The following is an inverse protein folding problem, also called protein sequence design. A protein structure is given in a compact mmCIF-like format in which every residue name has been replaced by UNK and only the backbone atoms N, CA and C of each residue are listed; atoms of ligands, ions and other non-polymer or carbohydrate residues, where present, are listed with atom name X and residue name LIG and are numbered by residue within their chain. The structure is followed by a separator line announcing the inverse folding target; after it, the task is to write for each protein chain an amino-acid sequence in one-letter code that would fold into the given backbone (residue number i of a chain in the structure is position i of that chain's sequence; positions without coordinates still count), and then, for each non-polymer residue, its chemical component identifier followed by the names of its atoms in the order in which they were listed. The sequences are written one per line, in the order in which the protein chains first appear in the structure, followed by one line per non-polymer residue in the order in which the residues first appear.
data_IF_665643328032
#
_entry.id   IF_665643328032
#
_cell.length_a   1.000
_cell.length_b   1.000
_cell.length_c   1.000
_cell.angle_alpha   90.00
_cell.angle_beta   90.00
_cell.angle_gamma   90.00
#
_symmetry.space_group_name_H-M   'P 1'
#
loop_
_entity.id
_entity.type
_entity.pdbx_description
1 polymer ?
#
# COMPACT_ATOMS: atom_id res chain seq x y z
N UNK A 1 14.65 19.86 -0.87
CA UNK A 1 15.96 19.25 0.89
C UNK A 1 15.99 18.35 1.32
N UNK A 2 17.03 17.65 1.37
CA UNK A 2 17.40 16.25 1.93
C UNK A 2 17.24 16.30 3.32
N UNK A 3 15.92 15.52 3.60
CA UNK A 3 15.61 14.71 5.02
C UNK A 3 16.50 13.76 5.92
N UNK A 4 16.64 14.65 7.13
CA UNK A 4 18.36 14.05 7.52
C UNK A 4 17.93 12.45 7.99
N UNK A 5 18.96 11.77 8.07
CA UNK A 5 19.11 10.24 8.32
C UNK A 5 18.90 10.21 9.64
N UNK A 6 18.11 9.80 10.20
CA UNK A 6 17.20 8.91 11.21
C UNK A 6 17.18 7.51 11.87
N UNK A 7 16.84 7.33 12.93
CA UNK A 7 16.79 5.51 13.52
C UNK A 7 15.46 5.57 14.12
N UNK A 8 15.29 4.68 13.98
CA UNK A 8 13.95 4.14 14.95
C UNK A 8 14.33 3.15 15.60
N UNK A 9 14.17 3.39 17.40
CA UNK A 9 15.27 2.51 18.32
C UNK A 9 13.61 1.86 19.15
N UNK A 10 13.47 0.58 19.28
CA UNK A 10 12.39 0.55 20.02
C UNK A 10 12.65 0.86 21.16
N UNK A 11 11.42 1.62 22.35
CA UNK A 11 11.47 2.22 23.66
C UNK A 11 12.34 1.27 24.25
N UNK A 12 12.93 1.36 24.82
CA UNK A 12 13.09 0.55 26.37
C UNK A 12 12.38 0.35 27.60
N UNK A 13 12.59 -0.12 28.33
CA UNK A 13 11.46 0.43 29.31
C UNK A 13 11.96 0.98 30.57
N UNK A 14 13.50 1.09 31.19
CA UNK A 14 14.36 2.22 31.50
C UNK A 14 13.83 3.50 31.11
N UNK A 15 13.56 3.70 29.61
CA UNK A 15 13.50 5.26 29.15
C UNK A 15 12.23 5.40 28.95
N UNK A 16 11.19 4.59 29.29
CA UNK A 16 9.51 4.83 29.35
C UNK A 16 9.12 6.21 29.81
N UNK A 17 9.93 6.71 30.78
CA UNK A 17 9.51 7.54 31.96
C UNK A 17 10.07 8.75 31.30
N UNK A 18 10.89 9.11 30.80
CA UNK A 18 11.89 10.13 30.29
C UNK A 18 11.03 10.03 28.80
N UNK A 19 10.08 9.28 28.35
CA UNK A 19 9.38 9.30 26.90
C UNK A 19 8.53 9.72 27.22
N UNK A 20 7.55 9.59 28.25
CA UNK A 20 5.99 10.57 28.67
C UNK A 20 6.64 11.75 29.15
N UNK A 21 7.98 12.35 29.54
CA UNK A 21 8.14 13.77 30.13
C UNK A 21 8.78 14.36 28.41
N UNK A 22 9.34 13.29 27.71
CA UNK A 22 9.86 14.21 26.75
C UNK A 22 8.45 14.78 25.45
N UNK A 23 7.51 13.65 25.73
CA UNK A 23 6.51 14.20 24.88
C UNK A 23 5.17 15.10 25.44
N UNK A 24 5.11 15.41 26.92
CA UNK A 24 4.17 16.17 27.43
C UNK A 24 4.96 17.39 27.36
N UNK A 25 6.61 17.48 27.27
CA UNK A 25 7.47 18.73 27.14
C UNK A 25 6.90 19.06 25.77
N UNK A 26 6.88 18.72 24.63
CA UNK A 26 6.80 18.58 23.03
C UNK A 26 5.66 19.13 22.87
N UNK A 27 4.50 18.60 23.17
CA UNK A 27 3.19 19.25 23.48
C UNK A 27 3.18 20.77 23.55
N UNK A 28 3.28 20.91 24.82
CA UNK A 28 3.25 22.23 25.82
C UNK A 28 3.78 22.99 25.20
N UNK A 29 4.89 23.15 24.43
CA UNK A 29 5.32 23.36 23.82
C UNK A 29 4.80 24.61 22.79
N UNK A 30 4.26 22.92 21.50
CA UNK A 30 3.35 23.26 20.70
C UNK A 30 2.12 24.32 21.00
N UNK A 31 1.59 23.78 21.88
CA UNK A 31 0.75 24.57 22.64
C UNK A 31 0.80 26.25 22.69
N UNK A 32 1.61 26.06 22.93
CA UNK A 32 2.34 27.56 23.72
C UNK A 32 2.66 28.33 22.50
N UNK A 33 2.95 28.11 20.93
CA UNK A 33 3.80 28.54 19.71
C UNK A 33 2.48 28.53 18.88
N UNK A 34 1.29 27.94 19.67
CA UNK A 34 0.08 28.03 18.65
C UNK A 34 -0.86 29.17 19.24
N UNK A 35 -1.03 29.43 20.56
CA UNK A 35 -1.72 29.94 21.33
C UNK A 35 -1.49 31.39 21.82
N UNK A 36 -0.09 31.77 21.59
CA UNK A 36 0.78 32.41 22.60
C UNK A 36 0.98 32.02 23.94
N UNK A 37 0.74 33.16 24.79
CA UNK A 37 0.96 32.95 26.43
C UNK A 37 -0.45 32.13 26.98
N UNK A 38 -0.17 30.41 27.34
CA UNK A 38 -1.43 30.08 28.09
C UNK A 38 -2.64 30.13 28.33
N UNK A 39 -3.30 29.29 26.87
CA UNK A 39 -4.68 29.26 27.20
C UNK A 39 -5.66 29.58 28.83
N UNK A 40 -5.83 30.21 28.90
CA UNK A 40 -6.93 29.76 29.94
C UNK A 40 -7.53 28.17 30.53
N UNK A 41 -7.42 27.47 29.69
CA UNK A 41 -7.88 26.29 29.57
C UNK A 41 -7.32 25.20 30.61
N UNK A 42 -6.42 25.56 30.71
CA UNK A 42 -5.16 24.91 32.15
C UNK A 42 -5.16 25.41 33.35
N UNK A 43 -5.11 25.26 34.15
CA UNK A 43 -5.47 25.95 35.44
C UNK A 43 -3.62 25.58 35.45
N UNK A 44 -3.14 26.78 36.40
CA UNK A 44 -1.88 26.70 36.56
C UNK A 44 -0.96 25.48 37.18
N UNK A 45 -0.58 24.44 36.41
CA UNK A 45 -0.13 23.29 36.75
C UNK A 45 -0.56 21.87 35.79
N UNK A 46 -1.19 22.54 35.03
CA UNK A 46 -2.27 20.91 34.39
C UNK A 46 -1.36 20.91 32.94
N UNK A 47 -0.84 19.72 32.97
CA UNK A 47 -0.67 19.54 31.89
C UNK A 47 -1.40 19.51 30.42
N UNK A 48 -1.03 20.12 29.54
CA UNK A 48 -1.72 20.28 27.73
C UNK A 48 -2.26 19.02 27.48
N UNK A 49 -1.48 17.88 27.61
CA UNK A 49 -1.84 16.41 27.46
C UNK A 49 -1.04 15.64 28.81
N UNK A 50 -2.29 14.61 29.44
CA UNK A 50 -2.32 13.83 30.48
C UNK A 50 -1.54 12.73 30.35
N UNK A 51 -0.43 12.19 31.37
CA UNK A 51 -0.15 11.39 31.75
C UNK A 51 -1.11 9.87 30.71
N UNK A 52 -2.09 9.70 31.24
CA UNK A 52 -3.02 8.55 31.14
C UNK A 52 -2.30 8.44 29.05
N UNK A 53 -3.33 9.65 28.55
CA UNK A 53 -3.75 9.56 27.48
C UNK A 53 -1.65 9.00 26.79
N UNK A 54 -0.98 9.67 27.04
CA UNK A 54 0.75 8.75 26.44
C UNK A 54 0.53 7.56 26.73
N UNK A 55 0.36 7.03 28.11
CA UNK A 55 0.42 5.93 28.56
C UNK A 55 -0.72 4.82 27.90
N UNK A 56 -1.76 5.15 27.94
CA UNK A 56 -2.91 4.02 27.04
C UNK A 56 -1.95 3.78 25.60
N UNK A 57 -1.99 4.45 24.78
CA UNK A 57 -1.20 3.75 23.27
C UNK A 57 0.05 3.33 23.60
N UNK A 58 1.06 3.35 24.05
CA UNK A 58 2.17 2.93 24.70
C UNK A 58 1.93 0.82 24.93
N UNK A 59 0.65 1.21 25.66
CA UNK A 59 0.13 -0.51 26.58
C UNK A 59 -0.29 -1.03 25.68
N UNK A 60 -1.02 -0.19 24.92
CA UNK A 60 -2.21 -1.31 23.50
C UNK A 60 -1.29 -2.57 23.02
N UNK A 61 -2.46 -3.58 23.40
CA UNK A 61 -1.96 -5.07 22.62
C UNK A 61 -1.21 -5.06 21.39
N UNK A 62 -1.45 -3.65 20.22
CA UNK A 62 -1.10 -4.03 19.09
C UNK A 62 -0.05 -2.87 19.11
N UNK A 63 0.38 -2.26 20.02
CA UNK A 63 1.53 -0.98 19.97
C UNK A 63 2.99 -1.48 19.51
N UNK A 64 3.53 -0.69 19.11
CA UNK A 64 4.90 -0.03 19.02
C UNK A 64 5.39 1.18 19.12
N UNK A 65 6.14 1.47 20.08
CA UNK A 65 6.93 2.20 20.71
C UNK A 65 8.17 2.42 19.86
N UNK A 66 8.75 3.71 19.54
CA UNK A 66 10.16 3.94 19.18
C UNK A 66 10.91 5.17 19.61
N UNK A 67 11.87 5.65 20.20
CA UNK A 67 12.76 6.89 20.03
C UNK A 67 13.12 6.92 19.03
N UNK A 68 12.80 8.32 18.07
CA UNK A 68 13.53 9.09 17.25
C UNK A 68 14.87 9.33 17.59
N UNK A 69 16.22 8.97 16.98
CA UNK A 69 17.67 9.02 17.02
C UNK A 69 18.11 9.99 16.24
N UNK A 70 18.92 10.68 15.92
CA UNK A 70 19.43 11.72 14.94
C UNK A 70 21.27 11.89 15.97
N UNK A 71 22.16 11.07 14.58
CA UNK A 71 23.58 11.23 15.36
C UNK A 71 23.74 10.13 16.90
N UNK A 72 23.36 9.94 16.78
CA UNK A 72 23.17 9.16 18.43
C UNK A 72 22.31 9.81 19.41
N UNK A 73 21.81 10.87 19.50
CA UNK A 73 20.70 11.29 20.32
C UNK A 73 19.29 11.06 20.22
N UNK A 74 18.21 11.01 21.27
CA UNK A 74 17.17 10.93 21.40
C UNK A 74 16.59 12.73 20.95
N UNK A 75 16.02 12.81 19.93
CA UNK A 75 15.11 13.64 19.45
C UNK A 75 13.42 13.91 19.23
N UNK A 76 12.96 12.67 19.38
CA UNK A 76 11.71 12.55 19.73
C UNK A 76 11.17 10.90 19.87
N UNK A 77 9.74 10.73 19.72
CA UNK A 77 9.46 9.39 19.66
C UNK A 77 8.32 9.13 18.94
N UNK A 78 7.96 8.35 18.61
CA UNK A 78 6.81 7.60 18.19
C UNK A 78 5.75 6.29 18.68
N UNK A 79 4.38 6.62 18.57
CA UNK A 79 3.62 5.46 19.05
C UNK A 79 2.95 5.00 18.00
N UNK A 80 2.61 3.70 17.62
CA UNK A 80 1.93 3.45 16.43
C UNK A 80 1.46 1.69 16.85
N UNK A 81 0.17 1.89 16.43
CA UNK A 81 -0.95 0.66 16.59
C UNK A 81 -0.47 0.10 15.15
N UNK A 82 -0.54 -1.69 15.18
CA UNK A 82 -1.02 -2.09 13.92
C UNK A 82 -1.74 -3.58 13.64
N UNK A 83 -3.02 -3.18 13.52
CA UNK A 83 -3.85 -4.30 12.66
C UNK A 83 -3.62 -5.24 11.50
N UNK A 84 -2.67 -5.97 11.66
CA UNK A 84 -2.08 -6.95 10.26
C UNK A 84 -3.28 -8.00 9.73
N UNK A 85 -4.40 -7.71 10.05
CA UNK A 85 -5.23 -8.53 9.40
C UNK A 85 -5.92 -7.57 8.65
N UNK A 86 -6.25 -6.60 8.89
CA UNK A 86 -6.48 -5.30 8.49
C UNK A 86 -6.05 -4.82 7.42
N UNK A 87 -4.21 -5.13 7.34
CA UNK A 87 -3.46 -4.10 6.89
C UNK A 87 -3.83 -3.07 7.38
N UNK A 88 -4.04 -2.27 8.35
CA UNK A 88 -3.98 -0.90 8.85
C UNK A 88 -3.09 -0.80 10.38
N UNK A 89 -2.49 0.81 10.13
CA UNK A 89 -2.32 1.22 11.10
C UNK A 89 -2.33 2.17 11.62
N UNK A 90 -2.51 2.69 12.89
CA UNK A 90 -2.44 4.17 13.40
C UNK A 90 -1.45 4.68 13.80
N UNK A 91 -1.28 5.98 13.67
CA UNK A 91 -0.35 6.67 14.13
C UNK A 91 -0.72 7.36 15.64
N UNK A 92 -0.45 6.95 16.72
CA UNK A 92 -0.91 7.14 17.94
C UNK A 92 -0.66 8.52 18.18
N UNK A 93 0.86 8.40 18.34
CA UNK A 93 1.52 9.63 18.47
C UNK A 93 2.78 10.07 17.95
N UNK A 94 3.26 11.24 17.55
CA UNK A 94 4.30 11.32 16.75
C UNK A 94 5.05 12.93 17.27
N UNK A 95 6.16 12.71 17.82
CA UNK A 95 6.74 14.27 18.93
C UNK A 95 8.36 14.23 18.00
N UNK A 96 8.56 15.82 17.90
CA UNK A 96 9.91 15.89 18.09
C UNK A 96 10.28 16.98 19.00
N UNK A 97 11.22 16.83 20.00
CA UNK A 97 11.62 17.79 20.57
C UNK A 97 12.08 19.36 20.06
N UNK A 98 11.37 20.60 21.03
CA UNK A 98 11.03 21.44 20.41
C UNK A 98 12.53 22.20 19.51
N UNK A 99 13.75 22.05 20.37
CA UNK A 99 15.05 22.64 19.98
C UNK A 99 15.14 21.78 18.55
N UNK A 100 14.55 20.97 18.30
CA UNK A 100 14.50 20.12 16.92
C UNK A 100 13.81 20.33 15.66
N UNK A 101 13.09 21.21 15.94
CA UNK A 101 11.67 21.12 15.01
C UNK A 101 12.47 22.10 13.40
N UNK A 102 11.55 21.96 12.92
CA UNK A 102 11.74 22.91 11.73
C UNK A 102 13.39 22.42 10.78
N UNK A 103 13.64 20.69 11.20
CA UNK A 103 14.90 20.04 10.03
C UNK A 103 14.41 19.56 9.87
N UNK A 104 13.00 18.83 9.63
CA UNK A 104 12.56 17.61 8.68
C UNK A 104 12.72 16.25 9.64
N UNK A 105 12.99 16.30 10.65
CA UNK A 105 12.94 15.17 11.50
C UNK A 105 11.38 14.30 11.52
N UNK A 106 10.48 14.79 12.08
CA UNK A 106 9.29 14.44 11.78
C UNK A 106 8.59 13.44 10.52
N UNK A 107 9.20 14.41 9.33
CA UNK A 107 8.65 13.95 8.01
C UNK A 107 9.96 12.19 7.58
N UNK A 108 11.03 12.58 8.11
CA UNK A 108 12.34 11.66 7.94
C UNK A 108 11.86 10.51 9.04
N UNK A 109 11.12 10.59 10.04
CA UNK A 109 10.69 9.52 11.32
C UNK A 109 8.89 8.88 10.45
N UNK A 110 8.50 9.91 9.93
CA UNK A 110 7.14 9.22 9.13
C UNK A 110 7.43 8.54 8.35
N UNK A 111 8.36 8.48 7.21
CA UNK A 111 8.94 7.69 6.09
C UNK A 111 9.69 6.52 6.56
N UNK A 112 10.25 6.62 7.55
CA UNK A 112 10.79 5.59 8.56
C UNK A 112 9.92 4.92 9.15
N UNK A 113 8.67 5.10 10.02
CA UNK A 113 7.58 3.80 10.12
C UNK A 113 6.98 3.72 9.08
N UNK A 114 6.55 4.07 7.72
CA UNK A 114 6.48 3.86 6.81
C UNK A 114 7.01 2.37 5.80
N UNK A 115 8.42 2.42 6.32
CA UNK A 115 9.35 1.65 5.63
C UNK A 115 9.44 0.50 6.33
N UNK A 116 8.98 0.72 7.84
CA UNK A 116 9.18 -0.42 8.63
C UNK A 116 8.21 -1.27 8.53
N UNK A 117 6.65 -0.89 8.15
CA UNK A 117 5.78 -1.87 8.29
C UNK A 117 4.94 -1.49 6.68
N UNK A 118 5.91 -1.85 5.70
CA UNK A 118 5.14 -1.92 4.79
C UNK A 118 3.98 -3.23 4.07
N UNK A 119 3.90 -3.75 4.59
CA UNK A 119 2.22 -4.22 4.98
C UNK A 119 1.34 -3.71 5.01
N UNK A 120 1.42 -2.05 5.78
CA UNK A 120 0.51 -1.39 6.19
C UNK A 120 0.03 -0.51 5.13
N UNK A 121 -1.51 -0.93 4.49
CA UNK A 121 -1.90 0.06 3.53
C UNK A 121 -2.78 0.97 3.61
N UNK A 122 -3.19 1.03 4.89
CA UNK A 122 -3.77 2.18 5.72
C UNK A 122 -3.76 2.77 6.60
N UNK A 123 -3.42 4.09 6.60
CA UNK A 123 -2.56 4.26 8.16
C UNK A 123 -3.88 5.59 8.51
N UNK A 124 -4.05 5.62 9.60
CA UNK A 124 -4.94 6.92 10.31
C UNK A 124 -4.20 7.53 11.37
N UNK A 125 -4.69 8.53 11.93
CA UNK A 125 -4.46 9.53 13.03
C UNK A 125 -5.85 10.73 13.05
N UNK A 126 -5.34 11.36 14.45
CA UNK A 126 -6.47 11.96 15.04
C UNK A 126 -5.21 13.37 15.52
N UNK A 127 -5.70 14.27 15.31
CA UNK A 127 -5.24 15.64 16.20
C UNK A 127 -6.73 16.26 16.68
N UNK A 128 -6.40 17.28 17.39
CA UNK A 128 -7.21 18.62 17.73
C UNK A 128 -7.03 19.38 16.35
N UNK A 129 -8.22 20.20 15.99
CA UNK A 129 -8.61 21.01 14.88
C UNK A 129 -7.62 22.00 15.17
N UNK A 130 -7.40 22.46 16.48
CA UNK A 130 -6.72 24.13 16.79
C UNK A 130 -4.82 23.58 16.51
N UNK A 131 -4.52 22.36 16.50
CA UNK A 131 -3.39 22.44 16.11
C UNK A 131 -2.76 22.22 14.37
N UNK A 132 -2.75 22.95 13.74
CA UNK A 132 -2.69 24.16 12.60
C UNK A 132 -1.17 23.21 11.86
N UNK A 133 -0.08 23.43 12.70
CA UNK A 133 0.77 22.38 12.59
C UNK A 133 1.20 21.60 12.11
N UNK A 134 0.29 20.40 13.06
CA UNK A 134 -0.10 19.15 12.60
C UNK A 134 -1.05 19.20 11.15
N UNK A 135 -1.81 19.87 11.17
CA UNK A 135 -2.75 19.49 9.71
C UNK A 135 -1.62 19.70 8.30
N UNK A 136 -0.39 20.92 8.73
CA UNK A 136 0.13 20.87 7.61
C UNK A 136 1.32 20.09 7.64
N UNK A 137 1.47 19.85 8.36
CA UNK A 137 2.83 18.39 9.04
C UNK A 137 1.87 17.17 8.01
N UNK A 138 0.54 16.72 8.71
CA UNK A 138 -0.18 15.48 8.09
C UNK A 138 -0.56 15.43 6.56
N UNK A 139 -0.96 16.26 6.22
CA UNK A 139 -1.59 16.87 5.00
C UNK A 139 -0.25 17.16 3.47
N UNK A 140 0.62 18.13 4.04
CA UNK A 140 1.67 18.17 3.23
C UNK A 140 2.87 17.76 3.35
N UNK A 141 3.32 17.26 4.51
CA UNK A 141 4.81 16.75 4.40
C UNK A 141 4.18 15.24 4.34
N UNK A 142 3.49 14.41 4.82
CA UNK A 142 3.35 13.12 5.15
C UNK A 142 2.12 12.53 4.07
N UNK A 143 1.21 13.01 3.35
CA UNK A 143 0.66 13.02 2.17
C UNK A 143 -0.56 12.31 2.87
N UNK A 144 -1.54 12.73 4.09
CA UNK A 144 -2.84 12.24 4.93
C UNK A 144 -3.55 13.48 3.76
N UNK A 145 -5.01 12.47 4.24
CA UNK A 145 -5.98 13.72 3.94
C UNK A 145 -6.80 13.56 4.83
N UNK A 146 -7.39 14.61 5.23
CA UNK A 146 -8.59 14.78 5.98
C UNK A 146 -10.08 14.09 5.99
N UNK A 147 -10.17 13.13 6.46
CA UNK A 147 -11.56 12.03 5.80
C UNK A 147 -12.92 12.25 7.23
N UNK A 148 -12.60 13.25 8.32
CA UNK A 148 -13.09 12.82 9.16
C UNK A 148 -13.18 14.30 10.09
N UNK A 149 -14.19 14.90 10.53
CA UNK A 149 -14.18 15.72 12.11
C UNK A 149 -15.31 15.45 13.11
N UNK A 150 -14.35 15.17 13.88
CA UNK A 150 -15.42 14.67 15.29
C UNK A 150 -15.10 16.23 16.03
N UNK A 151 -17.08 16.17 16.71
CA UNK A 151 -17.11 17.36 17.39
C UNK A 151 -18.73 16.90 18.18
N UNK A 152 -18.92 17.82 19.22
CA UNK A 152 -19.92 17.46 19.97
C UNK A 152 -21.45 17.01 19.06
N UNK A 153 -21.54 17.34 17.93
CA UNK A 153 -22.75 16.86 17.20
C UNK A 153 -22.63 15.55 16.50
N UNK A 154 -20.91 14.95 15.97
CA UNK A 154 -20.69 14.16 15.28
C UNK A 154 -19.37 13.71 16.16
N UNK A 155 -19.45 12.62 17.35
CA UNK A 155 -18.96 12.14 17.87
C UNK A 155 -17.91 10.54 16.70
N UNK A 156 -17.28 10.28 17.34
CA UNK A 156 -15.88 9.55 16.66
C UNK A 156 -16.68 7.89 17.05
N UNK A 157 -16.01 6.74 16.76
CA UNK A 157 -16.79 5.71 17.02
C UNK A 157 -16.49 5.50 18.59
N UNK A 158 -17.96 5.18 18.83
CA UNK A 158 -18.31 5.12 20.63
C UNK A 158 -17.23 3.98 21.33
N UNK A 159 -16.06 5.30 22.04
CA UNK A 159 -15.04 4.18 22.49
C UNK A 159 -15.18 4.09 23.91
N UNK A 160 -15.27 2.94 24.85
CA UNK A 160 -15.97 2.88 26.33
C UNK A 160 -15.18 4.24 26.78
N UNK A 161 -16.17 4.66 27.54
CA UNK A 161 -16.02 5.89 28.88
C UNK A 161 -14.80 5.62 29.49
N UNK A 162 -14.26 4.22 29.89
CA UNK A 162 -12.63 4.14 30.63
C UNK A 162 -11.77 4.38 29.83
N UNK A 163 -11.18 4.31 28.50
CA UNK A 163 -11.04 4.49 27.60
C UNK A 163 -10.45 6.10 26.98
N UNK A 164 -11.83 6.92 27.58
CA UNK A 164 -11.76 8.58 27.12
C UNK A 164 -11.39 8.95 27.95
N UNK A 165 -9.49 8.94 28.38
CA UNK A 165 -9.26 10.16 28.95
C UNK A 165 -9.52 11.64 28.37
N UNK A 166 -10.76 12.54 29.63
CA UNK A 166 -11.13 13.38 29.56
C UNK A 166 -11.01 14.02 27.55
N UNK A 167 -12.20 13.28 26.90
CA UNK A 167 -12.74 14.39 25.78
C UNK A 167 -13.64 15.49 26.35
N UNK A 168 -13.70 16.60 26.55
CA UNK A 168 -14.38 17.52 26.41
C UNK A 168 -15.46 17.43 25.56
N UNK A 169 -17.11 17.49 25.67
CA UNK A 169 -17.80 17.80 24.61
C UNK A 169 -17.50 19.01 23.83
N UNK A 170 -16.41 19.54 24.20
CA UNK A 170 -16.28 20.84 23.21
C UNK A 170 -14.69 21.02 22.37
N UNK A 171 -14.55 19.71 22.63
CA UNK A 171 -13.17 18.91 21.69
C UNK A 171 -13.58 18.63 20.15
N UNK A 172 -12.36 19.57 19.56
CA UNK A 172 -12.84 19.17 17.59
C UNK A 172 -11.53 18.51 17.78
N UNK A 173 -12.11 17.54 16.65
CA UNK A 173 -11.17 16.77 16.48
C UNK A 173 -10.76 16.23 14.76
N UNK A 174 -9.78 16.50 14.24
CA UNK A 174 -9.66 16.00 12.61
C UNK A 174 -9.11 14.70 12.71
N UNK A 175 -9.97 13.60 11.72
CA UNK A 175 -9.75 12.50 11.20
C UNK A 175 -8.75 12.33 9.70
N UNK A 176 -7.55 12.01 10.02
CA UNK A 176 -7.14 11.75 8.97
C UNK A 176 -6.87 10.71 8.58
N UNK A 177 -6.34 9.99 6.94
CA UNK A 177 -6.49 9.01 6.44
C UNK A 177 -5.16 9.04 5.17
N UNK A 178 -4.25 7.98 4.96
CA UNK A 178 -3.42 7.93 4.17
C UNK A 178 -3.65 6.73 3.85
N UNK A 179 -4.09 6.62 2.49
CA UNK A 179 -4.04 5.01 1.75
C UNK A 179 -2.67 4.60 1.12
N UNK A 180 -1.69 3.92 1.61
CA UNK A 180 -0.48 3.52 0.85
C UNK A 180 -0.69 2.58 -0.04
N UNK A 181 -0.71 3.38 -1.31
CA UNK A 181 -0.88 3.01 -2.89
C UNK A 181 0.56 2.27 -2.97
N UNK A 182 1.40 1.02 -1.91
CA UNK A 182 2.56 0.80 -2.64
C UNK A 182 2.22 -0.23 -3.36
N UNK A 183 2.52 -0.46 -4.27
CA UNK A 183 2.39 -1.68 -4.96
C UNK A 183 3.02 -2.95 -4.58
N UNK A 184 2.99 -4.20 -4.47
CA UNK A 184 3.25 -5.23 -3.16
C UNK A 184 4.37 -5.39 -4.00
N UNK A 185 5.25 -5.05 -5.15
CA UNK A 185 5.82 -5.24 -5.84
C UNK A 185 7.49 -4.84 -5.66
N UNK A 186 8.65 -5.73 -5.85
CA UNK A 186 9.77 -4.77 -5.59
C UNK A 186 10.21 -3.69 -7.15
N UNK A 187 10.55 -2.45 -6.62
CA UNK A 187 10.53 -1.15 -8.10
C UNK A 187 11.45 -2.28 -8.95
N UNK A 188 11.17 -1.32 -10.30
CA UNK A 188 11.97 -1.93 -11.06
C UNK A 188 13.56 -1.10 -10.77
N UNK A 189 14.71 -2.30 -11.23
CA UNK A 189 15.86 -1.46 -11.19
C UNK A 189 16.61 -0.89 -12.11
N UNK A 190 16.21 -1.10 -13.19
CA UNK A 190 15.93 -0.19 -13.95
C UNK A 190 15.05 0.82 -14.95
N UNK A 191 14.36 1.73 -13.54
CA UNK A 191 13.44 2.27 -13.93
C UNK A 191 13.42 3.32 -15.29
N UNK A 192 14.71 3.61 -15.27
CA UNK A 192 15.02 4.74 -16.37
C UNK A 192 14.12 4.07 -17.89
N UNK A 193 14.43 2.74 -17.84
CA UNK A 193 13.53 1.98 -19.01
C UNK A 193 12.12 1.66 -18.80
N UNK A 194 11.65 2.08 -18.08
CA UNK A 194 10.28 1.93 -17.59
C UNK A 194 9.63 2.52 -19.08
N UNK A 195 8.89 1.71 -19.26
CA UNK A 195 7.42 2.40 -20.22
C UNK A 195 6.41 2.91 -19.82
N UNK A 196 6.02 3.94 -20.73
CA UNK A 196 4.83 4.38 -20.17
C UNK A 196 3.60 3.71 -19.94
N UNK A 197 2.69 4.03 -18.95
CA UNK A 197 1.56 3.05 -19.02
C UNK A 197 0.80 2.49 -20.20
N UNK A 198 0.63 3.82 -20.99
CA UNK A 198 0.18 3.29 -22.47
C UNK A 198 0.30 2.85 -23.37
N UNK A 199 1.88 2.99 -23.59
CA UNK A 199 2.99 1.84 -23.94
C UNK A 199 2.92 0.52 -23.92
N UNK A 200 2.32 0.23 -22.30
CA UNK A 200 1.89 -0.91 -21.95
C UNK A 200 1.12 -1.82 -21.96
N UNK A 201 -0.45 -0.56 -22.38
CA UNK A 201 -1.41 -0.98 -22.67
C UNK A 201 -1.48 -1.54 -24.31
N UNK A 202 -0.89 -0.71 -25.18
CA UNK A 202 -0.47 -0.92 -26.49
C UNK A 202 -0.03 -2.29 -26.41
N UNK A 203 1.32 -2.93 -25.60
CA UNK A 203 1.67 -4.34 -26.27
C UNK A 203 0.54 -5.12 -26.01
N UNK A 204 -0.20 -5.09 -24.32
CA UNK A 204 -1.22 -5.85 -24.45
C UNK A 204 -2.53 -5.87 -24.78
N UNK A 205 -2.61 -4.99 -25.37
CA UNK A 205 -4.01 -4.97 -26.81
C UNK A 205 -3.17 -5.90 -27.78
N UNK A 206 -2.07 -5.44 -28.16
CA UNK A 206 -1.25 -5.66 -29.50
C UNK A 206 -0.95 -7.35 -29.68
N UNK A 207 -0.92 -7.92 -28.27
CA UNK A 207 -0.15 -9.22 -27.80
C UNK A 207 -1.31 -10.35 -28.11
N UNK A 208 -0.99 -11.28 -28.35
CA UNK A 208 -1.92 -12.42 -28.62
C UNK A 208 -1.80 -13.82 -27.44
N UNK A 209 -0.66 -13.76 -27.38
CA UNK A 209 0.02 -14.78 -26.27
C UNK A 209 0.48 -14.01 -24.87
N UNK A 210 1.07 -14.72 -24.06
CA UNK A 210 1.72 -14.48 -22.57
C UNK A 210 1.49 -15.40 -21.69
N UNK A 211 2.38 -15.31 -21.04
CA UNK A 211 2.78 -16.34 -19.54
C UNK A 211 1.95 -16.45 -18.45
N UNK A 212 1.58 -17.40 -18.08
CA UNK A 212 0.91 -17.34 -16.90
C UNK A 212 1.64 -17.67 -15.93
N UNK A 213 1.99 -17.03 -14.90
CA UNK A 213 2.72 -17.98 -14.12
C UNK A 213 2.17 -17.87 -12.11
N UNK A 214 2.03 -18.85 -12.33
CA UNK A 214 1.22 -19.03 -11.01
C UNK A 214 2.05 -20.28 -9.62
N UNK A 215 1.59 -20.13 -8.63
CA UNK A 215 2.70 -21.06 -7.07
C UNK A 215 1.71 -22.59 -7.50
N UNK A 216 2.86 -23.40 -8.22
CA UNK A 216 2.83 -24.79 -8.48
C UNK A 216 3.11 -25.64 -7.60
N UNK A 217 2.88 -26.99 -7.42
CA UNK A 217 3.59 -28.20 -7.02
C UNK A 217 4.62 -28.03 -6.13
N UNK A 218 4.92 -28.24 -5.02
CA UNK A 218 6.11 -28.26 -3.83
C UNK A 218 6.76 -27.15 -3.94
N UNK A 219 5.93 -25.64 -4.34
CA UNK A 219 6.47 -24.27 -4.04
C UNK A 219 7.59 -24.31 -5.61
N UNK A 220 7.23 -24.92 -6.14
CA UNK A 220 7.99 -24.72 -7.83
C UNK A 220 6.59 -23.37 -8.87
N UNK A 221 7.34 -22.53 -8.99
CA UNK A 221 6.74 -22.00 -9.97
C UNK A 221 6.73 -22.49 -11.07
N UNK A 222 5.15 -21.97 -11.55
CA UNK A 222 4.40 -22.65 -12.70
C UNK A 222 4.03 -21.92 -13.76
N UNK A 223 5.07 -21.93 -14.99
CA UNK A 223 4.35 -20.86 -15.83
C UNK A 223 4.07 -21.22 -17.14
N UNK A 224 2.57 -21.22 -17.63
CA UNK A 224 2.44 -21.79 -18.97
C UNK A 224 1.81 -20.76 -20.03
N UNK A 225 2.25 -21.19 -20.94
CA UNK A 225 2.04 -19.85 -22.54
C UNK A 225 0.23 -19.89 -22.55
N UNK A 226 -0.61 -18.73 -22.69
CA UNK A 226 -1.87 -19.22 -23.37
C UNK A 226 -2.24 -18.10 -23.77
N UNK A 227 -2.87 -18.26 -24.73
CA UNK A 227 -3.91 -17.11 -25.33
C UNK A 227 -5.16 -15.98 -24.78
N UNK A 228 -4.84 -14.87 -24.70
CA UNK A 228 -5.42 -14.87 -23.95
C UNK A 228 -6.26 -12.57 -24.82
N UNK A 229 -6.82 -12.23 -24.21
CA UNK A 229 -7.32 -10.68 -24.81
C UNK A 229 -7.15 -9.93 -23.57
N UNK A 230 -6.83 -8.81 -23.62
CA UNK A 230 -7.02 -7.62 -22.62
C UNK A 230 -7.93 -6.89 -22.92
N UNK A 231 -8.79 -6.56 -22.07
CA UNK A 231 -10.17 -5.41 -22.41
C UNK A 231 -10.52 -4.86 -21.01
N UNK A 232 -10.58 -3.92 -20.97
CA UNK A 232 -10.99 -2.70 -19.73
C UNK A 232 -10.23 -3.35 -18.07
N UNK A 233 -8.69 -2.85 -18.75
CA UNK A 233 -8.02 -3.16 -17.89
C UNK A 233 -8.01 -4.84 -17.48
N UNK A 234 -8.13 -5.67 -17.59
CA UNK A 234 -8.50 -7.59 -17.43
C UNK A 234 -7.84 -8.02 -18.47
N UNK A 235 -7.36 -8.95 -18.42
CA UNK A 235 -6.70 -10.00 -18.81
C UNK A 235 -8.01 -10.99 -18.68
N UNK A 236 -8.23 -11.77 -20.06
CA UNK A 236 -9.10 -12.89 -20.37
C UNK A 236 -8.33 -14.37 -20.71
N UNK A 237 -8.70 -14.91 -20.39
CA UNK A 237 -8.01 -16.42 -20.88
C UNK A 237 -9.04 -17.31 -20.68
N UNK A 238 -9.17 -18.78 -21.78
CA UNK A 238 -9.99 -19.75 -21.86
C UNK A 238 -8.87 -21.28 -21.27
N UNK A 239 -9.62 -21.89 -20.71
CA UNK A 239 -8.54 -23.20 -20.42
C UNK A 239 -9.46 -24.38 -20.49
N UNK A 240 -9.06 -25.50 -20.18
CA UNK A 240 -9.63 -26.97 -20.15
C UNK A 240 -10.82 -26.77 -18.35
N UNK A 241 -11.37 -27.54 -18.34
CA UNK A 241 -11.76 -27.41 -16.63
C UNK A 241 -11.09 -28.12 -15.91
N UNK A 242 -9.93 -29.22 -15.88
CA UNK A 242 -8.94 -29.33 -14.66
C UNK A 242 -7.71 -29.34 -15.52
N UNK A 243 -7.09 -29.59 -14.40
CA UNK A 243 -5.61 -29.28 -14.30
C UNK A 243 -4.75 -28.79 -14.14
N UNK A 244 -3.56 -29.00 -13.76
CA UNK A 244 -2.49 -28.10 -12.98
C UNK A 244 -2.76 -26.86 -12.46
N UNK A 245 -2.85 -26.17 -14.04
CA UNK A 245 -2.95 -24.76 -13.71
C UNK A 245 -3.91 -24.49 -12.34
N UNK A 246 -5.19 -24.73 -12.92
CA UNK A 246 -6.62 -24.64 -12.31
C UNK A 246 -6.43 -25.14 -10.67
N UNK A 247 -6.03 -25.97 -10.49
CA UNK A 247 -5.49 -26.57 -8.85
C UNK A 247 -4.69 -25.41 -7.98
N UNK A 248 -3.48 -25.12 -8.95
CA UNK A 248 -2.95 -23.98 -8.61
C UNK A 248 -3.36 -22.67 -8.26
N UNK A 249 -4.15 -22.31 -9.00
CA UNK A 249 -5.09 -21.23 -9.23
C UNK A 249 -6.36 -21.12 -7.96
N UNK A 250 -6.80 -22.78 -7.38
CA UNK A 250 -7.65 -22.58 -6.83
C UNK A 250 -7.02 -22.22 -5.00
N UNK A 251 -5.92 -23.15 -4.98
CA UNK A 251 -5.17 -22.91 -3.42
C UNK A 251 -4.18 -21.36 -4.07
N UNK A 252 -3.98 -20.84 -4.62
CA UNK A 252 -3.66 -19.74 -4.78
C UNK A 252 -3.77 -18.71 -5.92
N UNK A 253 -4.94 -17.60 -5.61
CA UNK A 253 -5.00 -16.53 -6.65
C UNK A 253 -4.00 -16.08 -6.91
N UNK A 254 -3.22 -15.53 -6.51
CA UNK A 254 -2.14 -14.94 -6.96
C UNK A 254 -1.33 -15.41 -7.85
N UNK A 255 -1.27 -14.60 -9.26
CA UNK A 255 -0.67 -14.84 -10.39
C UNK A 255 0.15 -13.29 -10.95
N UNK A 256 1.13 -14.08 -11.70
CA UNK A 256 2.24 -13.21 -12.84
C UNK A 256 1.90 -13.19 -14.25
N UNK A 257 1.64 -12.80 -14.93
CA UNK A 257 1.27 -12.51 -16.27
C UNK A 257 2.56 -11.73 -17.23
N UNK A 258 2.79 -12.47 -17.80
CA UNK A 258 4.55 -12.04 -18.76
C UNK A 258 3.50 -11.76 -19.95
N UNK A 259 4.04 -11.08 -21.13
CA UNK A 259 3.62 -10.49 -22.32
C UNK A 259 5.14 -9.52 -23.27
N UNK A 260 5.87 -10.45 -24.23
CA UNK A 260 6.84 -9.90 -25.01
C UNK A 260 6.18 -9.49 -26.24
N UNK A 261 7.00 -8.13 -26.64
CA UNK A 261 6.92 -7.37 -27.83
C UNK A 261 7.89 -8.16 -28.71
N UNK A 262 7.62 -8.07 -30.11
CA UNK A 262 8.21 -8.63 -30.86
C UNK A 262 9.82 -8.34 -30.53
N UNK A 263 10.75 -8.84 -31.00
CA UNK A 263 11.97 -8.40 -30.90
C UNK A 263 12.48 -7.96 -31.93
N UNK A 264 13.03 -6.82 -31.74
CA UNK A 264 13.49 -6.02 -33.02
C UNK A 264 15.34 -6.03 -32.96
N UNK A 265 16.02 -6.43 -34.27
CA UNK A 265 17.07 -6.30 -34.15
C UNK A 265 17.91 -4.68 -35.27
N UNK A 266 18.62 -3.73 -34.75
CA UNK A 266 18.61 -2.75 -35.89
C UNK A 266 20.07 -3.89 -36.48
N UNK A 267 20.53 -2.87 -37.63
CA UNK A 267 21.57 -3.24 -38.26
C UNK A 267 22.92 -2.69 -37.90
N UNK A 268 23.48 -4.01 -37.27
CA UNK A 268 25.05 -3.85 -36.60
C UNK A 268 24.92 -4.12 -34.92
N UNK A 269 23.71 -4.01 -34.50
CA UNK A 269 23.57 -4.88 -33.21
C UNK A 269 23.93 -6.02 -33.06
N UNK A 270 24.34 -6.54 -32.07
CA UNK A 270 24.46 -7.70 -31.47
C UNK A 270 23.32 -8.62 -30.64
N UNK A 271 22.48 -7.68 -29.99
CA UNK A 271 21.23 -7.75 -29.20
C UNK A 271 20.02 -7.73 -30.08
N UNK A 272 18.81 -8.17 -29.04
CA UNK A 272 17.76 -7.73 -29.75
C UNK A 272 16.99 -6.75 -29.04
N UNK A 273 16.38 -5.37 -29.37
CA UNK A 273 15.23 -5.01 -28.27
C UNK A 273 14.38 -5.40 -28.22
N UNK A 274 13.86 -5.93 -26.80
CA UNK A 274 12.76 -6.41 -27.09
C UNK A 274 11.95 -5.07 -25.63
N UNK A 275 10.90 -5.56 -25.37
CA UNK A 275 9.97 -4.77 -24.75
C UNK A 275 9.14 -5.48 -24.29
N UNK A 276 8.98 -5.43 -22.64
CA UNK A 276 8.09 -7.07 -21.77
C UNK A 276 7.23 -5.99 -20.98
N UNK A 277 5.70 -6.68 -20.83
CA UNK A 277 5.25 -6.13 -19.32
C UNK A 277 5.17 -7.28 -18.72
N UNK A 278 4.86 -7.21 -17.20
CA UNK A 278 4.65 -7.94 -16.50
C UNK A 278 3.46 -7.53 -15.52
N UNK A 279 2.74 -7.88 -15.65
CA UNK A 279 1.63 -7.99 -15.10
C UNK A 279 0.89 -9.16 -13.77
N UNK A 280 1.22 -7.93 -12.47
CA UNK A 280 0.64 -8.99 -11.27
C UNK A 280 -0.79 -9.14 -10.72
N UNK A 281 -1.30 -9.57 -10.62
CA UNK A 281 -2.23 -9.38 -10.17
C UNK A 281 -3.45 -11.05 -9.48
N UNK A 282 -4.86 -10.98 -9.45
CA UNK A 282 -5.41 -12.10 -8.94
C UNK A 282 -6.37 -12.31 -10.40
N UNK A 283 -6.09 -14.13 -9.68
CA UNK A 283 -7.21 -14.89 -11.08
C UNK A 283 -8.22 -15.57 -10.35
N UNK A 284 -9.47 -15.48 -11.22
CA UNK A 284 -10.62 -15.84 -11.13
C UNK A 284 -11.25 -16.64 -11.70
N UNK A 285 -11.66 -17.56 -11.44
CA UNK A 285 -12.50 -18.86 -12.36
C UNK A 285 -13.53 -18.26 -12.31
N UNK A 286 -14.37 -17.54 -14.06
CA UNK A 286 -15.48 -17.34 -14.06
C UNK A 286 -16.28 -18.55 -14.44
N UNK A 287 -17.52 -18.78 -13.58
CA UNK A 287 -18.27 -19.65 -13.77
C UNK A 287 -19.79 -19.51 -14.53
N UNK A 288 -19.92 -18.17 -15.07
CA UNK A 288 -21.23 -18.12 -15.36
C UNK A 288 -20.99 -17.77 -16.88
N UNK A 289 -22.30 -18.38 -17.59
CA UNK A 289 -22.13 -18.31 -18.93
C UNK A 289 -22.97 -16.89 -19.75
N UNK A 290 -22.87 -15.91 -18.72
CA UNK A 290 -23.66 -14.85 -18.79
C UNK A 290 -22.81 -13.86 -19.21
N UNK A 291 -21.77 -13.86 -17.98
CA UNK A 291 -20.49 -12.94 -18.20
C UNK A 291 -19.42 -13.44 -19.11
N UNK A 292 -19.71 -14.48 -19.27
CA UNK A 292 -18.50 -15.42 -20.50
C UNK A 292 -19.24 -14.44 -21.99
N UNK A 293 -20.36 -13.91 -22.19
CA UNK A 293 -20.47 -13.16 -23.57
C UNK A 293 -20.05 -11.72 -23.63
N UNK A 294 -19.85 -11.34 -22.85
CA UNK A 294 -18.97 -9.74 -22.86
C UNK A 294 -17.39 -9.86 -23.41
N UNK A 295 -16.88 -10.19 -24.28
CA UNK A 295 -16.13 -9.78 -25.36
C UNK A 295 -16.58 -10.23 -26.06
N UNK A 296 -17.27 -9.62 -27.14
CA UNK A 296 -17.21 -9.81 -28.89
C UNK A 296 -16.42 -9.88 -29.75
N UNK A 297 -15.23 -9.25 -28.90
CA UNK A 297 -14.13 -9.62 -30.09
C UNK A 297 -13.16 -10.71 -29.88
N UNK A 298 -13.46 -11.28 -29.42
CA UNK A 298 -12.96 -12.99 -29.86
C UNK A 298 -13.23 -13.53 -30.97
N UNK A 299 -13.98 -13.57 -31.94
CA UNK A 299 -14.43 -13.07 -33.28
C UNK A 299 -13.88 -12.49 -34.07
N UNK A 300 -13.07 -11.69 -33.43
CA UNK A 300 -12.40 -10.68 -34.65
C UNK A 300 -10.93 -10.36 -34.41
N UNK A 301 -9.95 -11.64 -34.02
CA UNK A 301 -8.76 -11.82 -33.59
C UNK A 301 -8.80 -12.00 -35.23
N UNK A 302 -8.05 -11.29 -36.44
CA UNK A 302 -7.76 -11.79 -37.49
C UNK A 302 -7.02 -13.12 -37.70
N UNK A 303 -7.94 -13.97 -38.22
CA UNK A 303 -7.44 -15.59 -38.29
C UNK A 303 -6.25 -15.41 -39.47
N UNK A 304 -5.46 -14.98 -39.94
CA UNK A 304 -4.61 -14.68 -40.78
C UNK A 304 -3.24 -14.10 -41.14
N UNK A 305 -2.63 -14.41 -39.71
CA UNK A 305 -1.31 -14.34 -39.46
C UNK A 305 -0.10 -15.56 -39.32
N UNK A 306 -0.84 -16.32 -38.83
CA UNK A 306 -0.05 -17.42 -37.48
C UNK A 306 -0.64 -18.98 -37.58
N UNK A 307 -1.18 -19.56 -39.01
CA UNK A 307 -1.40 -20.79 -39.42
C UNK A 307 -0.50 -21.23 -40.11
N UNK A 308 1.05 -21.48 -40.07
CA UNK A 308 1.73 -22.25 -40.43
C UNK A 308 1.67 -23.58 -39.46
N UNK A 309 1.18 -24.59 -39.71
CA UNK A 309 1.00 -26.00 -39.88
C UNK A 309 2.89 -26.56 -39.19
N UNK A 310 2.30 -27.14 -37.82
CA UNK A 310 2.26 -28.65 -38.25
C UNK A 310 1.39 -29.77 -38.08
N UNK A 311 1.13 -30.18 -39.11
CA UNK A 311 0.13 -31.51 -38.84
C UNK A 311 0.81 -32.51 -38.61
N UNK A 312 0.49 -32.75 -37.71
CA UNK A 312 0.01 -34.79 -37.85
C UNK A 312 -0.22 -34.76 -36.08
N UNK A 313 -1.66 -34.74 -35.83
CA UNK A 313 -1.85 -36.49 -35.41
C UNK A 313 -3.38 -36.61 -34.75
N UNK A 314 -4.27 -37.20 -35.60
CA UNK A 314 -5.37 -37.40 -35.31
C UNK A 314 -5.57 -38.28 -34.04
N UNK A 315 -6.20 -37.30 -32.96
CA UNK A 315 -6.94 -38.17 -31.32
C UNK A 315 -8.05 -36.94 -31.34
N UNK A 316 -9.34 -37.79 -31.24
CA UNK A 316 -10.69 -37.20 -31.17
C UNK A 316 -10.91 -36.05 -30.29
N UNK A 317 -11.95 -35.34 -30.62
CA UNK A 317 -12.67 -34.20 -29.92
C UNK A 317 -12.96 -34.80 -29.04
N UNK A 318 -12.65 -34.58 -27.56
CA UNK A 318 -13.77 -34.38 -26.50
C UNK A 318 -14.88 -32.95 -26.35
N UNK A 319 -15.83 -33.23 -26.74
CA UNK A 319 -16.74 -32.03 -26.54
C UNK A 319 -17.04 -31.61 -24.87
N UNK A 320 -16.34 -30.97 -24.91
CA UNK A 320 -16.13 -30.51 -23.91
C UNK A 320 -16.03 -28.79 -23.61
N UNK A 321 -17.45 -28.36 -22.90
CA UNK A 321 -17.55 -26.87 -22.39
C UNK A 321 -16.32 -26.17 -21.86
N UNK A 322 -15.55 -25.49 -22.12
CA UNK A 322 -14.31 -24.74 -21.60
C UNK A 322 -14.58 -23.47 -20.41
N UNK A 323 -13.74 -23.83 -19.49
CA UNK A 323 -14.17 -22.92 -18.58
C UNK A 323 -13.55 -21.63 -18.87
N UNK A 324 -13.91 -19.81 -18.22
CA UNK A 324 -13.50 -18.69 -18.83
C UNK A 324 -12.93 -17.97 -17.58
N UNK A 325 -11.38 -17.67 -17.68
CA UNK A 325 -10.66 -16.95 -16.26
C UNK A 325 -10.93 -15.73 -16.55
N UNK A 326 -10.44 -14.60 -15.51
CA UNK A 326 -10.61 -13.65 -16.11
C UNK A 326 -9.43 -12.91 -14.53
N UNK A 327 -8.29 -12.15 -15.50
CA UNK A 327 -7.84 -11.66 -14.01
C UNK A 327 -8.27 -10.39 -13.92
N UNK A 328 -8.61 -9.96 -12.95
CA UNK A 328 -9.09 -8.91 -12.35
C UNK A 328 -8.23 -7.48 -11.61
N UNK A 329 -8.64 -6.19 -12.35
CA UNK A 329 -7.37 -5.28 -12.23
C UNK A 329 -6.65 -4.77 -11.12
N UNK A 330 -7.01 -5.63 -9.56
CA UNK A 330 -6.49 -5.03 -8.34
C UNK A 330 -5.37 -4.39 -8.12
N UNK A 331 -4.52 -5.05 -8.99
CA UNK A 331 -2.65 -4.53 -9.39
C UNK A 331 -1.66 -4.84 -10.34
N UNK A 332 -2.25 -4.06 -11.43
CA UNK A 332 -0.81 -3.85 -12.12
C UNK A 332 0.28 -3.18 -11.93
N UNK A 333 1.34 -3.94 -11.60
CA UNK A 333 2.61 -2.67 -11.96
C UNK A 333 3.50 -3.56 -13.58
N UNK A 334 3.32 -2.38 -14.06
CA UNK A 334 4.32 -2.96 -14.94
C UNK A 334 5.71 -3.18 -14.93
N UNK A 335 6.44 -4.06 -15.38
CA UNK A 335 7.87 -3.64 -15.26
C UNK A 335 8.34 -4.56 -16.65
N UNK A 336 9.39 -3.55 -16.47
CA UNK A 336 9.76 -4.21 -17.92
C UNK A 336 11.30 -5.41 -17.85
#
# INVERSE_FOLDING_TARGET
MKLPEIKLVPLHPEDREQFILDNQWAFKYGAQQEFGMLDNRCEEGEEVISRSTIEHPIDGETAETYRIVLDGKKVGGVVISIDREKAKGDLDLLFVHPECHSKGIGQAAWNAVEALHPEVRVWETITPYFEKRNLHFYVNRCGFHVVGFWNKYQHGPEVPEEETGHWNEDDEMLVFRKVVDRPPFRPMRRFKQALPEEACFQILKNACRGFLSVNGDGGYPYAVPVNFVFEDGKLYFHCAREGHKLDAIRACDKACFTVLDEPKKEPGDWWYHVKSVICFGRVEIVADERETRKPTSFATVPRRKYWHSTSNTSAGRPSGKNEHMEVSRNLFNFIQ
#
